data_IF_649277508705
#
_entry.id   IF_649277508705
#
_cell.length_a   1.000
_cell.length_b   1.000
_cell.length_c   1.000
_cell.angle_alpha   90.00
_cell.angle_beta   90.00
_cell.angle_gamma   90.00
#
_symmetry.space_group_name_H-M   'P 1'
#
loop_
_entity.id
_entity.type
_entity.pdbx_description
1 polymer ?
#
# COMPACT_ATOMS: atom_id res chain seq x y z
N UNK A 1 3.01 -26.45 -1.29
CA UNK A 1 1.70 -24.96 -1.65
C UNK A 1 2.20 -23.86 -1.22
N UNK A 2 3.51 -23.21 -1.07
CA UNK A 2 3.86 -22.26 -0.61
C UNK A 2 4.17 -21.34 -1.86
N UNK A 3 4.62 -21.79 -2.99
CA UNK A 3 4.70 -21.54 -4.36
C UNK A 3 3.65 -20.38 -4.87
N UNK A 4 2.49 -20.66 -4.52
CA UNK A 4 1.19 -19.79 -5.07
C UNK A 4 1.22 -18.64 -4.45
N UNK A 5 1.39 -18.35 -2.91
CA UNK A 5 0.90 -17.54 -2.24
C UNK A 5 2.40 -16.77 -2.64
N UNK A 6 3.32 -17.32 -2.67
CA UNK A 6 4.72 -16.27 -2.69
C UNK A 6 4.83 -15.70 -3.89
N UNK A 7 3.94 -16.26 -5.55
CA UNK A 7 3.71 -15.54 -6.14
C UNK A 7 3.00 -14.53 -6.41
N UNK A 8 1.82 -14.75 -5.80
CA UNK A 8 0.50 -14.25 -5.38
C UNK A 8 0.83 -12.39 -4.89
N UNK A 9 2.10 -12.44 -3.84
CA UNK A 9 2.62 -11.50 -3.57
C UNK A 9 3.30 -10.65 -4.19
N UNK A 10 4.32 -11.58 -5.03
CA UNK A 10 5.10 -10.81 -5.66
C UNK A 10 4.22 -10.19 -7.04
N UNK A 11 3.30 -10.81 -7.93
CA UNK A 11 2.65 -9.61 -8.28
C UNK A 11 2.00 -9.13 -8.30
N UNK A 12 1.04 -8.49 -6.97
CA UNK A 12 0.36 -7.77 -5.83
C UNK A 12 1.57 -6.64 -5.75
N UNK A 13 3.08 -6.61 -5.51
CA UNK A 13 3.72 -5.81 -5.05
C UNK A 13 4.29 -5.08 -6.29
N UNK A 14 4.52 -6.07 -7.87
CA UNK A 14 4.74 -5.67 -8.80
C UNK A 14 3.77 -4.65 -9.66
N UNK A 15 2.61 -5.21 -9.63
CA UNK A 15 1.38 -4.20 -9.56
C UNK A 15 1.40 -2.88 -9.39
N UNK A 16 1.57 -2.81 -7.79
CA UNK A 16 1.78 -1.82 -7.02
C UNK A 16 2.94 -0.78 -7.49
N UNK A 17 4.26 -1.67 -7.36
CA UNK A 17 5.21 -0.68 -7.79
C UNK A 17 5.42 -0.15 -9.41
N UNK A 18 4.36 -0.55 -10.11
CA UNK A 18 3.79 0.19 -11.57
C UNK A 18 2.87 1.24 -11.88
N UNK A 19 1.81 1.05 -11.16
CA UNK A 19 1.20 1.97 -10.75
C UNK A 19 0.83 3.13 -9.75
N UNK A 20 1.91 3.06 -8.71
CA UNK A 20 2.19 3.66 -7.15
C UNK A 20 3.12 3.57 -6.93
N UNK A 21 3.75 5.95 -6.46
CA UNK A 21 4.73 5.86 -5.84
C UNK A 21 4.35 6.27 -4.55
N UNK A 22 5.29 6.33 -4.05
CA UNK A 22 5.55 6.96 -2.59
C UNK A 22 4.60 8.66 -2.93
N UNK A 23 5.66 9.60 -3.45
CA UNK A 23 4.95 10.63 -3.95
C UNK A 23 3.59 10.75 -4.60
N UNK A 24 2.88 9.95 -5.67
CA UNK A 24 1.43 9.81 -5.86
C UNK A 24 0.34 9.54 -4.80
N UNK A 25 0.84 8.39 -3.68
CA UNK A 25 0.43 8.34 -2.68
C UNK A 25 -0.11 9.58 -1.72
N UNK A 26 1.49 10.36 -1.75
CA UNK A 26 1.32 11.69 -0.69
C UNK A 26 0.25 12.50 -0.80
N UNK A 27 0.84 12.86 -2.82
CA UNK A 27 -0.27 14.22 -3.52
C UNK A 27 -1.50 13.82 -3.27
N UNK A 28 -2.33 12.14 -3.39
CA UNK A 28 -3.37 12.41 -2.90
C UNK A 28 -4.13 12.72 -1.53
N UNK A 29 -3.32 11.61 -0.92
CA UNK A 29 -3.44 12.37 0.36
C UNK A 29 -3.75 13.66 0.92
N UNK A 30 -2.54 14.36 0.57
CA UNK A 30 -2.46 15.65 1.49
C UNK A 30 -3.57 16.80 -0.21
N UNK A 31 -3.73 16.43 -0.80
CA UNK A 31 -4.64 16.89 -1.78
C UNK A 31 -6.17 16.82 -1.05
N UNK A 32 -6.43 15.36 -0.68
CA UNK A 32 -7.54 15.45 0.27
C UNK A 32 -7.58 16.09 1.66
N UNK A 33 -6.53 16.01 2.26
CA UNK A 33 -6.09 16.58 3.87
C UNK A 33 -4.75 17.17 4.20
N UNK A 34 -4.95 18.67 3.55
CA UNK A 34 -2.85 18.63 3.67
C UNK A 34 -2.73 19.22 4.99
N UNK A 35 -3.43 18.71 6.28
CA UNK A 35 -2.93 18.92 7.41
C UNK A 35 -2.47 17.59 8.08
N UNK A 36 -2.18 16.34 7.00
CA UNK A 36 -1.68 15.20 7.48
C UNK A 36 -0.36 15.39 7.46
N UNK A 37 0.09 15.43 8.42
CA UNK A 37 1.51 15.02 9.19
C UNK A 37 2.24 14.46 9.97
N UNK A 38 3.61 13.87 9.87
CA UNK A 38 3.74 12.78 11.46
C UNK A 38 2.82 11.74 10.97
N UNK A 39 2.33 11.18 12.05
CA UNK A 39 1.44 10.03 12.57
C UNK A 39 0.71 9.77 11.64
N UNK A 40 -0.01 10.64 11.55
CA UNK A 40 -1.21 10.72 11.02
C UNK A 40 -1.31 10.99 9.51
N UNK A 41 -0.37 11.28 8.99
CA UNK A 41 0.26 10.81 7.48
C UNK A 41 0.59 9.71 7.36
N UNK A 42 1.81 8.93 7.95
CA UNK A 42 2.20 7.75 8.18
C UNK A 42 0.86 6.15 8.30
N UNK A 43 -0.23 6.93 9.07
CA UNK A 43 -1.51 6.18 9.12
C UNK A 43 -2.37 6.23 7.77
N UNK A 44 -2.39 7.39 7.76
CA UNK A 44 -3.08 7.26 6.25
C UNK A 44 -2.53 6.76 5.21
N UNK A 45 -1.21 7.16 4.84
CA UNK A 45 0.10 6.31 4.00
C UNK A 45 -0.43 4.60 4.15
N UNK A 46 -0.27 4.08 4.77
CA UNK A 46 -0.73 2.53 5.38
C UNK A 46 -2.22 2.33 4.82
N UNK A 47 -3.19 2.89 5.32
CA UNK A 47 -4.40 2.50 5.26
C UNK A 47 -4.52 2.83 3.54
N UNK A 48 -4.41 3.44 3.02
CA UNK A 48 -4.55 3.58 1.68
C UNK A 48 -3.88 3.01 0.68
N UNK A 49 -2.73 2.84 1.44
CA UNK A 49 -2.12 1.41 0.29
C UNK A 49 -2.94 0.14 0.08
N UNK A 50 -3.48 -0.08 1.89
CA UNK A 50 -4.07 -1.37 2.49
C UNK A 50 -5.53 -1.25 1.13
N UNK A 51 -6.22 0.00 1.34
CA UNK A 51 -7.79 0.44 -0.02
C UNK A 51 -6.74 -0.30 -1.21
N UNK A 52 -5.54 0.44 -1.74
CA UNK A 52 -5.56 -0.11 -3.14
C UNK A 52 -5.63 -1.52 -3.67
N UNK A 53 -4.73 -2.22 -2.34
CA UNK A 53 -4.94 -3.64 -2.38
C UNK A 53 -6.11 -4.38 -2.60
N UNK A 54 -6.86 -3.85 -1.68
CA UNK A 54 -8.31 -4.37 -1.60
C UNK A 54 -8.87 -4.32 -3.26
N UNK A 55 -9.04 -2.58 -3.47
CA UNK A 55 -10.05 -2.29 -4.64
C UNK A 55 -8.82 -2.70 -5.82
N UNK A 56 -7.72 -2.56 -6.07
CA UNK A 56 -7.22 -2.82 -6.82
C UNK A 56 -6.24 -3.92 -7.44
N UNK A 57 -6.40 -5.55 -6.82
CA UNK A 57 -6.08 -6.60 -6.59
C UNK A 57 -7.02 -7.33 -6.50
N UNK A 58 -8.75 -6.83 -5.88
CA UNK A 58 -9.53 -7.79 -5.33
C UNK A 58 -8.78 -8.89 -4.37
N UNK A 59 -8.44 -7.80 -3.04
CA UNK A 59 -7.81 -8.79 -1.99
C UNK A 59 -9.42 -8.98 -0.93
N UNK A 60 -9.58 -10.08 -1.03
CA UNK A 60 -10.63 -10.26 0.04
C UNK A 60 -10.03 -9.94 1.35
N UNK A 61 -9.13 -10.94 1.43
CA UNK A 61 -8.50 -10.96 2.80
C UNK A 61 -7.59 -9.61 3.26
N UNK A 62 -8.06 -9.29 4.46
CA UNK A 62 -8.01 -7.68 5.31
C UNK A 62 -6.55 -8.08 5.19
N UNK A 63 -6.37 -8.94 6.40
CA UNK A 63 -4.96 -9.54 6.92
C UNK A 63 -4.02 -9.31 6.28
N UNK A 64 -3.93 -9.84 4.81
CA UNK A 64 -3.33 -9.99 4.15
C UNK A 64 -2.99 -8.98 2.91
N UNK A 65 -4.09 -8.10 3.10
CA UNK A 65 -3.73 -6.43 2.59
C UNK A 65 -3.09 -5.75 3.00
N UNK A 66 -3.53 -5.68 5.03
CA UNK A 66 -3.11 -5.13 5.85
C UNK A 66 -0.58 -5.66 5.68
N UNK A 67 -0.49 -6.75 5.81
CA UNK A 67 0.76 -7.31 5.81
C UNK A 67 1.20 -7.07 4.25
N UNK A 68 0.52 -6.81 3.27
CA UNK A 68 1.60 -5.79 2.18
C UNK A 68 1.53 -4.85 2.47
N UNK A 69 0.57 -4.20 2.85
CA UNK A 69 0.42 -2.65 2.64
C UNK A 69 1.75 -2.33 3.91
N UNK A 70 1.99 -2.92 4.84
CA UNK A 70 2.73 -2.79 5.29
C UNK A 70 4.59 -2.92 4.61
N UNK A 71 4.83 -3.95 3.72
CA UNK A 71 5.96 -4.29 2.88
C UNK A 71 5.71 -3.31 2.10
N UNK A 72 4.91 -2.78 1.61
CA UNK A 72 4.42 -1.81 0.75
C UNK A 72 5.46 -0.87 1.10
N UNK A 73 4.75 0.18 2.23
CA UNK A 73 4.94 1.09 3.14
C UNK A 73 6.59 1.17 3.80
N UNK A 74 7.07 0.26 4.27
CA UNK A 74 8.54 0.29 4.10
C UNK A 74 9.61 0.62 2.96
N UNK A 75 9.23 -0.37 2.32
CA UNK A 75 9.60 -0.27 0.23
C UNK A 75 9.76 1.03 0.37
N UNK A 76 8.29 1.86 0.44
CA UNK A 76 8.67 3.30 0.10
C UNK A 76 9.03 4.54 1.17
N UNK A 77 8.89 3.77 2.08
CA UNK A 77 8.98 5.37 3.46
C UNK A 77 10.12 4.91 4.03
N UNK A 78 10.39 3.33 4.32
CA UNK A 78 11.83 3.16 5.18
C UNK A 78 13.15 3.54 4.27
N UNK A 79 13.72 4.98 4.79
CA UNK A 79 14.79 5.83 4.36
C UNK A 79 15.95 4.78 5.04
#
# INVERSE_FOLDING_TARGET
>A
KADAEEKRTADVLDWFSKNWTAEKIDEKLLAEDPTLEGADLDFKRSAYISDLLITGQDLPDQSYADYLADKIYQKLYSE
#
